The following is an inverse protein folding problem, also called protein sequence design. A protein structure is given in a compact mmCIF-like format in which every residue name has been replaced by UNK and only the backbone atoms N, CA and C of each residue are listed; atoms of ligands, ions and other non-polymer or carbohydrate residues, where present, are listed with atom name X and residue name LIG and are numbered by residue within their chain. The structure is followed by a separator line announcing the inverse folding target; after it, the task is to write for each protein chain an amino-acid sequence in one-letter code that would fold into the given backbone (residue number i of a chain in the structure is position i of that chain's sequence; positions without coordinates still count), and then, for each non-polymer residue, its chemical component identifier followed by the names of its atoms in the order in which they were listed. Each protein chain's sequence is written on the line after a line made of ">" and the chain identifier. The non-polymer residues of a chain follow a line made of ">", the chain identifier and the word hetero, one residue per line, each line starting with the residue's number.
data_IF_560929394731
#
_entry.id   IF_560929394731
#
_cell.length_a   1.000
_cell.length_b   1.000
_cell.length_c   1.000
_cell.angle_alpha   90.00
_cell.angle_beta   90.00
_cell.angle_gamma   90.00
#
_symmetry.space_group_name_H-M   'P 1'
#
loop_
_entity.id
_entity.type
_entity.pdbx_description
1 polymer ?
#
# COMPACT_ATOMS: atom_id res chain seq x y z
N UNK A 1 -10.05 -20.67 -23.80
CA UNK A 1 -8.42 -20.66 -22.72
C UNK A 1 -8.64 -19.29 -22.10
N UNK A 2 -9.43 -18.68 -21.47
CA UNK A 2 -9.77 -17.79 -20.16
C UNK A 2 -9.39 -17.76 -18.97
N UNK A 3 -9.03 -18.98 -18.43
CA UNK A 3 -9.28 -19.25 -16.83
C UNK A 3 -7.45 -19.56 -16.19
N UNK A 4 -6.60 -19.43 -17.38
CA UNK A 4 -4.70 -19.69 -17.02
C UNK A 4 -4.01 -18.35 -16.52
N UNK A 5 -4.78 -17.28 -16.67
CA UNK A 5 -4.08 -15.95 -16.09
C UNK A 5 -3.86 -15.48 -14.67
N UNK A 6 -5.19 -16.31 -13.90
CA UNK A 6 -5.22 -16.01 -12.52
C UNK A 6 -3.97 -16.82 -11.54
N UNK A 7 -3.32 -17.47 -12.05
CA UNK A 7 -3.15 -18.48 -11.28
C UNK A 7 -1.33 -17.80 -11.50
N UNK A 8 -0.83 -17.00 -12.76
CA UNK A 8 0.14 -16.35 -12.71
C UNK A 8 0.98 -15.79 -11.64
N UNK A 9 0.38 -14.96 -10.58
CA UNK A 9 0.80 -14.09 -9.62
C UNK A 9 1.50 -14.55 -8.96
N UNK A 10 1.66 -15.50 -8.50
CA UNK A 10 2.81 -16.54 -7.57
C UNK A 10 4.15 -16.58 -8.03
N UNK A 11 4.19 -16.43 -9.31
CA UNK A 11 5.54 -17.31 -9.99
C UNK A 11 6.38 -16.20 -10.37
N UNK A 12 6.52 -14.68 -9.94
CA UNK A 12 7.38 -13.73 -10.70
C UNK A 12 7.84 -13.26 -9.37
N UNK A 13 7.92 -13.92 -8.42
CA UNK A 13 8.68 -13.29 -6.75
C UNK A 13 10.39 -14.10 -7.17
N UNK A 14 10.52 -15.15 -7.86
CA UNK A 14 11.79 -15.60 -8.38
C UNK A 14 12.78 -14.74 -9.39
N UNK A 15 11.65 -14.05 -10.31
CA UNK A 15 12.40 -13.57 -11.47
C UNK A 15 13.49 -12.22 -11.07
N UNK A 16 13.26 -11.44 -9.93
CA UNK A 16 13.73 -9.92 -9.83
C UNK A 16 15.73 -10.54 -9.40
N UNK A 17 15.73 -12.28 -8.83
CA UNK A 17 16.98 -12.58 -8.61
C UNK A 17 17.66 -13.04 -9.75
N UNK A 18 16.86 -13.43 -11.12
CA UNK A 18 17.45 -14.08 -12.17
C UNK A 18 17.71 -12.35 -13.33
N UNK A 19 16.99 -11.53 -13.04
CA UNK A 19 17.23 -10.28 -13.89
C UNK A 19 18.66 -9.16 -13.49
N UNK A 20 19.28 -9.49 -12.43
CA UNK A 20 19.96 -8.94 -11.35
C UNK A 20 21.19 -9.65 -11.85
N UNK A 21 21.24 -10.74 -11.68
CA UNK A 21 22.63 -11.66 -11.42
C UNK A 21 22.75 -12.42 -12.18
N UNK A 22 22.11 -12.59 -14.17
CA UNK A 22 22.78 -13.32 -15.11
C UNK A 22 22.94 -14.83 -15.19
N UNK A 23 22.36 -15.16 -13.90
CA UNK A 23 22.60 -16.94 -13.59
C UNK A 23 21.66 -17.75 -13.65
N UNK A 24 21.45 -18.80 -13.82
CA UNK A 24 20.07 -19.94 -13.45
C UNK A 24 19.69 -19.75 -12.32
N UNK A 25 18.49 -20.18 -12.13
CA UNK A 25 17.53 -19.92 -11.00
C UNK A 25 18.30 -20.86 -10.01
N UNK A 26 18.97 -20.96 -9.30
CA UNK A 26 19.50 -21.81 -7.57
C UNK A 26 17.23 -21.56 -7.14
N UNK A 27 17.48 -22.99 -7.13
CA UNK A 27 16.84 -23.60 -6.48
C UNK A 27 16.53 -22.98 -4.85
N UNK A 28 15.90 -21.94 -4.01
CA UNK A 28 15.56 -21.30 -3.01
C UNK A 28 15.05 -22.29 -2.26
N UNK A 29 15.69 -23.03 -1.58
CA UNK A 29 15.30 -24.03 -0.26
C UNK A 29 14.12 -23.37 0.68
N UNK A 30 13.07 -24.09 0.57
CA UNK A 30 11.74 -23.68 1.14
C UNK A 30 12.40 -23.10 2.25
N UNK A 31 12.19 -21.65 2.65
CA UNK A 31 12.19 -21.10 3.93
C UNK A 31 11.03 -22.05 4.76
N UNK A 32 11.59 -22.65 5.88
CA UNK A 32 10.10 -23.54 6.62
C UNK A 32 9.39 -22.72 7.01
N UNK A 33 7.72 -23.49 6.60
CA UNK A 33 7.10 -22.96 7.12
C UNK A 33 6.57 -23.53 8.57
N UNK A 34 6.90 -22.45 9.50
CA UNK A 34 7.29 -22.84 10.82
C UNK A 34 6.71 -21.37 12.09
N UNK A 35 6.66 -19.91 11.11
CA UNK A 35 5.83 -19.14 12.07
C UNK A 35 4.50 -18.57 11.83
N UNK A 36 3.75 -19.17 12.13
CA UNK A 36 2.28 -18.60 12.64
C UNK A 36 2.20 -16.76 11.84
N UNK A 37 1.64 -16.55 10.51
CA UNK A 37 1.45 -15.18 10.24
C UNK A 37 0.35 -14.26 10.84
N UNK A 38 0.26 -14.94 11.91
CA UNK A 38 -0.63 -14.58 13.11
C UNK A 38 0.00 -13.32 13.92
N UNK A 39 -0.19 -11.30 13.68
CA UNK A 39 0.10 -10.63 14.90
C UNK A 39 2.13 -10.55 15.80
N UNK A 40 2.61 -10.16 15.06
CA UNK A 40 4.06 -9.97 15.70
C UNK A 40 4.46 -8.63 14.73
N UNK A 41 4.38 -7.38 15.31
CA UNK A 41 4.49 -6.46 16.17
C UNK A 41 5.15 -5.56 15.54
N UNK A 42 4.78 -4.72 15.50
CA UNK A 42 4.67 -3.30 15.05
C UNK A 42 4.99 -2.97 17.05
N UNK A 43 6.20 -2.79 17.08
CA UNK A 43 6.81 -2.28 18.56
C UNK A 43 6.18 -0.77 18.46
N UNK A 44 5.38 -0.99 19.70
CA UNK A 44 4.08 0.23 20.17
C UNK A 44 5.81 1.42 20.63
N UNK A 45 5.96 1.78 19.34
CA UNK A 45 6.77 3.37 19.38
C UNK A 45 5.59 4.32 19.21
N UNK A 46 4.95 5.09 20.57
CA UNK A 46 4.24 5.56 20.65
C UNK A 46 3.34 6.09 19.48
N UNK A 47 1.94 5.43 19.22
CA UNK A 47 1.15 5.95 18.56
C UNK A 47 0.73 7.06 18.09
N UNK A 48 1.87 7.63 17.55
CA UNK A 48 1.63 8.70 16.83
C UNK A 48 0.09 9.12 15.82
N UNK A 49 -0.15 9.82 17.06
CA UNK A 49 -1.81 10.23 16.23
C UNK A 49 -1.47 11.59 15.77
N UNK A 50 -2.66 12.09 14.64
CA UNK A 50 -2.82 13.23 14.48
C UNK A 50 -2.82 14.80 15.07
N UNK A 51 -2.34 15.33 15.24
CA UNK A 51 -2.42 16.36 16.31
C UNK A 51 -3.03 17.62 15.73
N UNK A 52 -3.02 17.93 14.57
CA UNK A 52 -3.28 18.97 13.17
C UNK A 52 -4.56 18.74 12.72
N UNK A 53 -5.88 19.59 12.70
CA UNK A 53 -6.42 19.58 11.16
C UNK A 53 -5.93 19.88 9.61
N UNK A 54 -6.16 18.77 9.17
CA UNK A 54 -6.28 19.08 7.66
C UNK A 54 -5.99 20.56 6.89
N UNK A 55 -5.31 21.53 6.59
CA UNK A 55 -5.45 22.45 5.70
C UNK A 55 -6.88 22.02 4.42
N UNK A 56 -7.21 23.40 4.12
CA UNK A 56 -8.38 23.15 3.20
C UNK A 56 -7.60 22.76 1.99
N UNK A 57 -5.95 23.44 1.75
CA UNK A 57 -4.88 23.39 0.44
C UNK A 57 -5.14 21.83 0.20
N UNK A 58 -4.85 21.23 1.40
CA UNK A 58 -4.28 19.98 1.36
C UNK A 58 -5.46 18.81 1.52
N UNK A 59 -6.90 19.11 1.66
CA UNK A 59 -8.01 18.63 1.13
C UNK A 59 -8.17 19.13 -0.14
N UNK A 60 -7.93 19.93 -0.84
CA UNK A 60 -8.52 20.28 -2.36
C UNK A 60 -6.99 19.93 -3.20
N UNK A 61 -5.94 19.75 -2.95
CA UNK A 61 -5.28 19.22 -3.77
C UNK A 61 -5.25 17.78 -3.85
N UNK A 62 -5.49 17.26 -2.40
CA UNK A 62 -5.69 15.80 -2.56
C UNK A 62 -6.86 14.85 -3.02
N UNK A 63 -7.81 15.48 -2.94
CA UNK A 63 -9.22 15.34 -3.50
C UNK A 63 -9.14 15.47 -5.17
N UNK A 64 -7.89 16.19 -5.47
CA UNK A 64 -8.25 16.11 -7.40
C UNK A 64 -7.17 15.50 -7.67
N UNK A 65 -5.94 14.85 -6.88
CA UNK A 65 -5.30 13.27 -7.81
C UNK A 65 -5.84 12.81 -8.30
N UNK A 66 -5.65 12.66 -9.57
CA UNK A 66 -6.49 11.72 -10.56
C UNK A 66 -5.32 10.13 -10.68
N UNK A 67 -6.81 9.32 -10.28
CA UNK A 67 -6.33 7.75 -10.03
C UNK A 67 -6.65 6.88 -11.18
N UNK A 68 -6.10 5.97 -11.74
CA UNK A 68 -6.82 4.98 -12.21
C UNK A 68 -7.36 3.33 -11.45
N UNK A 69 -8.82 3.25 -12.06
CA UNK A 69 -9.44 1.82 -11.60
C UNK A 69 -10.19 1.26 -12.60
N UNK A 70 -9.89 -0.18 -12.63
CA UNK A 70 -10.53 -0.44 -13.84
C UNK A 70 -10.16 -0.02 -15.58
N UNK A 71 -8.89 0.57 -15.77
CA UNK A 71 -8.69 1.76 -16.68
C UNK A 71 -9.18 2.71 -16.63
N UNK A 72 -10.09 3.16 -16.13
CA UNK A 72 -10.84 4.14 -15.66
C UNK A 72 -10.12 5.51 -14.82
N UNK A 73 -9.74 6.74 -15.09
CA UNK A 73 -8.82 7.49 -14.43
C UNK A 73 -10.68 8.56 -13.67
N UNK A 74 -10.15 9.07 -12.20
CA UNK A 74 -11.49 9.95 -11.94
C UNK A 74 -10.06 10.22 -10.22
N UNK A 75 -10.85 11.40 -9.75
CA UNK A 75 -9.95 12.01 -8.59
C UNK A 75 -10.28 11.12 -7.63
N UNK A 76 -9.16 11.46 -6.76
CA UNK A 76 -9.26 10.41 -5.26
C UNK A 76 -10.46 10.61 -4.67
N UNK A 77 -11.03 11.91 -4.88
CA UNK A 77 -12.21 12.06 -3.75
C UNK A 77 -13.21 11.46 -3.96
N UNK A 78 -13.26 10.80 -5.34
CA UNK A 78 -13.99 9.71 -5.76
C UNK A 78 -13.97 8.22 -5.41
N UNK A 79 -12.58 7.75 -5.49
CA UNK A 79 -12.22 6.93 -4.80
C UNK A 79 -12.32 6.75 -2.81
N UNK A 80 -12.49 7.60 -2.65
CA UNK A 80 -12.05 7.87 -1.01
C UNK A 80 -13.71 7.63 -0.92
N UNK A 81 -14.36 8.68 -1.08
CA UNK A 81 -15.69 8.31 -1.21
C UNK A 81 -16.61 6.95 -1.55
N UNK A 82 -16.21 6.50 -2.50
CA UNK A 82 -16.62 5.21 -2.74
C UNK A 82 -15.96 4.12 -1.52
N UNK A 83 -14.77 4.15 -1.21
CA UNK A 83 -14.35 3.27 -0.45
C UNK A 83 -15.04 3.69 0.88
N UNK A 84 -15.52 4.62 1.40
CA UNK A 84 -16.12 4.98 2.69
C UNK A 84 -17.33 4.61 2.90
N UNK A 85 -18.19 4.82 1.16
CA UNK A 85 -19.74 3.92 1.48
C UNK A 85 -19.59 2.67 1.06
N UNK A 86 -18.80 1.85 0.83
CA UNK A 86 -18.39 0.51 0.97
C UNK A 86 -18.23 0.32 2.14
N UNK A 87 -17.32 0.70 2.67
CA UNK A 87 -17.12 0.17 4.19
C UNK A 87 -17.71 0.66 5.19
N UNK A 88 -18.49 1.89 5.12
CA UNK A 88 -18.98 2.48 6.46
C UNK A 88 -20.54 2.84 5.95
N UNK A 89 -21.05 2.22 5.05
CA UNK A 89 -22.72 2.35 4.22
C UNK A 89 -22.95 4.55 4.09
N UNK A 90 -21.69 5.11 4.20
CA UNK A 90 -22.02 6.65 4.50
C UNK A 90 -20.73 7.27 3.49
N UNK A 91 -20.30 8.14 3.28
CA UNK A 91 -19.81 8.90 2.66
C UNK A 91 -19.36 10.27 3.41
N UNK A 92 -18.92 9.69 4.17
CA UNK A 92 -18.57 10.44 5.46
C UNK A 92 -18.40 9.42 6.97
N UNK A 93 -17.73 9.93 7.87
CA UNK A 93 -17.59 9.02 9.10
C UNK A 93 -17.06 9.92 10.17
N UNK A 94 -17.97 9.91 11.60
CA UNK A 94 -17.42 10.19 12.91
C UNK A 94 -16.44 9.47 13.73
N UNK A 95 -15.74 10.25 13.83
CA UNK A 95 -14.75 9.38 15.31
C UNK A 95 -14.26 9.91 16.29
N UNK A 96 -15.37 11.00 16.99
CA UNK A 96 -15.53 11.31 18.60
C UNK A 96 -13.81 11.16 19.11
N UNK A 97 -13.42 12.37 19.19
CA UNK A 97 -12.28 11.80 20.43
C UNK A 97 -10.79 10.88 19.87
N UNK A 98 -10.74 10.92 18.53
CA UNK A 98 -10.00 9.43 18.36
C UNK A 98 -8.90 10.69 16.87
N UNK A 99 -9.80 11.74 16.77
CA UNK A 99 -9.04 12.92 15.73
C UNK A 99 -9.51 14.09 16.38
N UNK A 100 -8.20 15.07 15.21
CA UNK A 100 -8.70 16.28 15.83
C UNK A 100 -10.11 17.01 15.51
N UNK A 101 -10.94 16.49 14.79
CA UNK A 101 -12.18 16.89 13.88
C UNK A 101 -13.04 15.47 14.40
N UNK A 102 -14.00 15.76 14.57
CA UNK A 102 -15.09 14.49 15.16
C UNK A 102 -15.61 13.88 13.79
N UNK A 103 -15.72 15.15 12.62
CA UNK A 103 -16.49 14.21 11.08
C UNK A 103 -15.46 14.59 10.43
N UNK A 104 -15.16 13.39 9.49
CA UNK A 104 -14.10 13.45 8.71
C UNK A 104 -14.93 13.16 7.21
N UNK A 105 -14.30 13.83 6.31
CA UNK A 105 -14.68 13.66 4.81
C UNK A 105 -13.85 12.50 4.26
N UNK A 106 -14.25 12.13 3.25
CA UNK A 106 -13.68 10.80 2.56
C UNK A 106 -12.49 11.29 2.52
N UNK A 107 -11.78 12.22 1.94
CA UNK A 107 -10.17 12.78 1.54
C UNK A 107 -9.88 12.58 2.99
N UNK A 108 -10.11 13.47 3.99
CA UNK A 108 -9.70 13.10 5.83
C UNK A 108 -9.70 12.22 6.30
N UNK A 109 -10.38 11.22 5.78
CA UNK A 109 -10.38 9.58 6.56
C UNK A 109 -9.39 9.06 5.68
N UNK A 110 -8.90 9.10 4.11
CA UNK A 110 -7.97 8.26 3.61
C UNK A 110 -6.80 8.55 4.03
N UNK A 111 -6.48 10.15 3.98
CA UNK A 111 -5.54 10.63 4.14
C UNK A 111 -5.33 9.91 5.55
N UNK A 112 -5.78 9.85 7.00
CA UNK A 112 -5.66 8.92 8.22
C UNK A 112 -5.35 7.76 8.04
N UNK A 113 -5.76 7.09 7.08
CA UNK A 113 -5.61 6.17 6.93
C UNK A 113 -4.41 5.54 6.32
N UNK A 114 -3.83 6.79 5.43
CA UNK A 114 -2.29 6.57 4.53
C UNK A 114 -1.25 7.00 6.28
N UNK A 115 -1.44 8.36 6.41
CA UNK A 115 -0.74 8.80 7.12
C UNK A 115 -0.46 8.05 8.92
N UNK A 116 -1.75 8.53 9.46
CA UNK A 116 -1.66 7.91 10.65
C UNK A 116 -2.66 6.79 10.73
N UNK A 117 -2.05 5.29 10.17
CA UNK A 117 -2.58 4.13 9.88
C UNK A 117 -3.21 3.45 11.84
N UNK A 118 -2.13 4.07 12.60
CA UNK A 118 -2.54 3.56 14.10
C UNK A 118 -3.60 3.99 14.83
N UNK A 119 -3.85 5.03 14.49
CA UNK A 119 -5.36 6.01 14.79
C UNK A 119 -6.61 5.88 14.04
N UNK A 120 -6.13 5.23 12.96
CA UNK A 120 -7.15 5.24 11.81
C UNK A 120 -7.54 3.65 11.90
N UNK A 121 -6.80 2.89 12.56
CA UNK A 121 -7.33 1.56 13.22
C UNK A 121 -8.24 1.72 13.93
N UNK A 122 -8.53 2.49 14.98
CA UNK A 122 -9.54 2.52 15.92
C UNK A 122 -11.09 2.77 15.19
N UNK A 123 -10.87 3.54 14.02
CA UNK A 123 -12.07 4.21 13.45
C UNK A 123 -13.05 3.11 12.98
N UNK A 124 -13.92 3.39 13.66
CA UNK A 124 -15.53 2.34 13.33
C UNK A 124 -16.14 2.57 12.21
N UNK A 125 -15.54 1.91 11.05
CA UNK A 125 -15.48 2.67 9.49
C UNK A 125 -16.32 1.07 9.24
N UNK A 126 -15.97 -0.04 9.71
CA UNK A 126 -16.72 -1.24 9.27
C UNK A 126 -18.08 -1.79 9.13
N UNK A 127 -18.78 -1.30 8.22
CA UNK A 127 -20.40 -1.74 8.48
C UNK A 127 -20.63 -3.26 8.79
N UNK A 128 -21.13 -3.71 9.90
CA UNK A 128 -21.75 -4.96 10.16
C UNK A 128 -23.33 -5.12 9.83
N UNK A 129 -23.87 -5.62 8.99
CA UNK A 129 -25.61 -5.46 8.83
C UNK A 129 -26.19 -6.35 9.52
N UNK A 130 -25.72 -7.92 9.78
CA UNK A 130 -26.45 -9.20 10.12
C UNK A 130 -26.03 -8.95 11.25
N UNK A 131 -26.74 -9.23 12.58
CA UNK A 131 -25.89 -9.70 13.70
C UNK A 131 -24.98 -11.16 13.47
N UNK A 132 -25.89 -12.19 12.98
CA UNK A 132 -25.55 -13.63 12.74
C UNK A 132 -23.91 -13.19 12.23
N UNK A 133 -24.05 -12.15 11.42
CA UNK A 133 -22.15 -12.40 10.78
C UNK A 133 -21.33 -12.22 12.11
N UNK A 134 -20.97 -11.12 13.02
CA UNK A 134 -20.90 -10.83 14.53
C UNK A 134 -20.51 -12.00 14.86
N UNK A 135 -21.45 -12.67 15.62
CA UNK A 135 -21.97 -13.93 15.47
C UNK A 135 -20.31 -15.22 15.34
N UNK A 136 -21.15 -15.21 14.36
CA UNK A 136 -20.27 -16.50 13.29
C UNK A 136 -18.98 -16.18 13.20
N UNK A 137 -18.28 -14.76 13.72
CA UNK A 137 -16.95 -14.80 13.84
C UNK A 137 -16.12 -14.20 15.24
N UNK A 138 -17.09 -14.25 16.19
CA UNK A 138 -17.42 -13.75 17.84
C UNK A 138 -16.80 -12.78 18.02
N UNK A 139 -17.52 -11.67 17.45
CA UNK A 139 -17.19 -10.43 17.77
C UNK A 139 -18.39 -10.14 18.43
N UNK A 140 -17.31 -9.04 19.87
CA UNK A 140 -17.73 -8.51 20.70
C UNK A 140 -19.45 -7.34 20.36
N UNK A 141 -20.44 -8.23 21.04
CA UNK A 141 -21.73 -7.31 20.61
C UNK A 141 -22.21 -6.71 21.86
N UNK A 142 -21.34 -6.21 22.73
CA UNK A 142 -21.49 -5.51 24.11
C UNK A 142 -21.97 -4.19 23.45
N UNK A 143 -22.92 -3.69 23.97
CA UNK A 143 -23.75 -2.13 23.77
C UNK A 143 -23.54 -2.08 21.93
N UNK A 144 -23.26 -2.96 21.00
CA UNK A 144 -23.51 -2.77 19.52
C UNK A 144 -25.17 -3.49 19.08
N UNK A 145 -25.50 -2.35 18.28
CA UNK A 145 -27.11 -2.89 17.65
C UNK A 145 -26.81 -4.13 16.60
N UNK A 146 -27.73 -4.45 16.13
CA UNK A 146 -28.45 -5.19 14.87
C UNK A 146 -27.35 -4.93 13.77
N UNK A 147 -26.99 -3.74 13.63
CA UNK A 147 -26.06 -3.11 12.47
C UNK A 147 -25.25 -2.07 13.40
N UNK A 148 -24.31 -2.34 13.09
CA UNK A 148 -23.15 -1.12 13.72
C UNK A 148 -22.20 -1.33 12.98
N UNK A 149 -20.96 -0.74 13.18
CA UNK A 149 -19.85 -0.40 13.23
C UNK A 149 -18.86 -0.78 13.77
N UNK A 150 -17.64 -1.66 13.09
CA UNK A 150 -16.57 -2.16 14.22
C UNK A 150 -15.09 -1.56 13.32
N UNK A 151 -14.41 -1.00 14.48
CA UNK A 151 -13.06 -0.82 13.87
C UNK A 151 -12.37 -1.87 13.42
N UNK A 152 -11.57 -1.51 12.87
CA UNK A 152 -9.96 -2.52 12.26
C UNK A 152 -9.40 -3.28 13.44
N UNK A 153 -9.39 -2.36 14.80
CA UNK A 153 -8.43 -3.61 15.90
C UNK A 153 -9.68 -4.26 16.38
N UNK A 154 -11.33 -3.63 16.30
CA UNK A 154 -12.22 -5.01 16.82
C UNK A 154 -12.43 -5.98 15.51
N UNK A 155 -11.60 -5.59 14.33
CA UNK A 155 -11.71 -7.18 13.59
C UNK A 155 -10.25 -7.56 13.78
N UNK A 156 -10.08 -7.03 13.69
CA UNK A 156 -8.02 -7.80 13.73
C UNK A 156 -8.16 -9.15 14.54
N UNK A 157 -8.59 -8.61 15.81
CA UNK A 157 -8.95 -9.54 17.01
C UNK A 157 -9.79 -11.02 16.53
N UNK A 158 -10.22 -11.13 15.56
CA UNK A 158 -11.38 -11.92 14.98
C UNK A 158 -10.93 -12.44 13.49
N UNK A 159 -9.86 -12.08 13.09
CA UNK A 159 -9.26 -12.31 11.68
C UNK A 159 -9.19 -13.56 11.10
N UNK A 160 -8.75 -14.08 11.53
CA UNK A 160 -8.98 -15.61 11.07
C UNK A 160 -9.94 -16.40 11.25
N UNK A 161 -11.34 -16.19 12.17
CA UNK A 161 -12.38 -16.74 11.73
C UNK A 161 -13.12 -15.96 10.90
N UNK A 162 -12.93 -14.61 10.58
CA UNK A 162 -13.58 -14.11 9.69
C UNK A 162 -12.92 -14.67 8.01
N UNK A 163 -11.54 -15.20 8.04
CA UNK A 163 -10.91 -15.37 7.34
C UNK A 163 -11.78 -16.66 6.61
N UNK A 164 -11.76 -17.51 7.71
CA UNK A 164 -11.89 -19.24 7.80
C UNK A 164 -13.70 -19.18 6.93
N UNK A 165 -14.67 -18.39 8.24
CA UNK A 165 -16.02 -18.01 7.68
C UNK A 165 -16.01 -17.80 6.28
N UNK A 166 -15.73 -16.80 5.73
CA UNK A 166 -15.97 -16.15 4.50
C UNK A 166 -15.05 -17.37 3.24
N UNK A 167 -14.23 -18.08 3.36
CA UNK A 167 -13.87 -19.20 2.49
C UNK A 167 -14.56 -20.25 2.92
N UNK A 168 -15.31 -20.60 3.73
CA UNK A 168 -16.01 -21.62 3.71
C UNK A 168 -17.25 -21.40 3.09
N UNK A 169 -18.16 -19.93 2.98
CA UNK A 169 -18.83 -19.28 2.21
C UNK A 169 -19.12 -19.07 0.77
N UNK A 170 -17.45 -18.94 0.55
CA UNK A 170 -16.80 -19.06 -0.91
C UNK A 170 -17.25 -20.29 -1.61
N UNK A 171 -16.78 -21.32 -0.62
CA UNK A 171 -17.07 -22.94 -1.32
C UNK A 171 -18.28 -23.16 -1.77
N UNK A 172 -19.18 -22.33 -1.12
CA UNK A 172 -20.41 -22.57 -1.41
C UNK A 172 -20.94 -22.34 -3.22
N UNK A 173 -21.83 -23.25 -3.56
CA UNK A 173 -22.39 -22.35 -5.02
C UNK A 173 -23.06 -20.84 -5.16
N UNK A 174 -22.27 -20.50 -5.93
CA UNK A 174 -23.14 -18.78 -5.79
C UNK A 174 -24.54 -18.45 -5.51
N UNK A 175 -25.06 -19.45 -6.06
CA UNK A 175 -26.91 -19.33 -6.14
C UNK A 175 -27.14 -19.63 -4.87
N UNK A 176 -26.32 -20.50 -3.89
CA UNK A 176 -27.05 -21.21 -2.87
C UNK A 176 -26.64 -20.20 -1.71
N UNK A 177 -25.84 -19.55 -1.44
CA UNK A 177 -25.28 -18.70 -0.23
C UNK A 177 -26.18 -17.19 -0.08
N UNK A 178 -26.55 -17.48 1.39
CA UNK A 178 -27.45 -16.52 2.43
C UNK A 178 -26.88 -15.49 2.19
N UNK A 179 -27.44 -15.02 2.97
CA UNK A 179 -27.21 -13.50 3.23
C UNK A 179 -26.20 -13.22 4.57
N UNK A 180 -26.09 -14.21 5.20
CA UNK A 180 -24.77 -14.60 6.31
C UNK A 180 -23.12 -14.34 5.30
N UNK A 181 -22.87 -15.26 4.29
CA UNK A 181 -22.41 -15.81 3.56
C UNK A 181 -21.92 -14.70 2.39
N UNK A 182 -22.32 -14.15 2.13
CA UNK A 182 -22.19 -12.62 1.27
C UNK A 182 -22.25 -11.46 1.74
N UNK A 183 -22.59 -11.39 3.32
CA UNK A 183 -21.78 -10.35 3.75
C UNK A 183 -20.83 -10.90 4.66
N UNK A 184 -20.40 -12.04 5.05
CA UNK A 184 -18.83 -12.61 4.88
C UNK A 184 -17.73 -12.57 4.31
N UNK A 185 -18.20 -12.69 2.70
CA UNK A 185 -17.43 -12.31 1.54
C UNK A 185 -17.27 -10.96 1.46
N UNK A 186 -17.87 -10.24 2.04
CA UNK A 186 -17.79 -8.71 1.68
C UNK A 186 -17.18 -8.10 2.42
N UNK A 187 -17.09 -8.87 3.89
CA UNK A 187 -16.85 -7.98 5.28
C UNK A 187 -15.38 -8.56 5.36
N UNK A 188 -14.82 -9.41 4.61
CA UNK A 188 -13.43 -10.14 4.48
C UNK A 188 -12.80 -9.43 3.30
N UNK A 189 -13.25 -9.27 2.31
CA UNK A 189 -13.30 -8.57 1.52
C UNK A 189 -12.29 -7.05 1.74
N UNK A 190 -13.62 -6.10 2.45
CA UNK A 190 -13.31 -4.99 2.81
C UNK A 190 -12.09 -4.90 3.70
N UNK A 191 -12.27 -6.21 4.31
CA UNK A 191 -10.97 -5.83 5.78
C UNK A 191 -9.98 -5.78 4.82
N UNK A 192 -9.50 -6.67 4.28
CA UNK A 192 -8.15 -6.55 3.58
C UNK A 192 -7.93 -5.22 2.58
N UNK A 193 -8.67 -4.70 2.09
CA UNK A 193 -8.96 -3.40 1.37
C UNK A 193 -8.05 -2.25 2.31
N UNK A 194 -8.82 -2.63 3.48
CA UNK A 194 -8.74 -1.58 4.58
C UNK A 194 -6.89 -1.42 4.90
N UNK A 195 -7.02 -3.27 5.22
CA UNK A 195 -5.10 -3.06 5.58
C UNK A 195 -4.12 -2.84 4.57
N UNK A 196 -4.70 -3.04 3.34
CA UNK A 196 -3.44 -2.32 2.03
C UNK A 196 -3.82 -0.97 2.17
N UNK A 197 -4.64 -0.08 2.41
CA UNK A 197 -5.00 1.78 2.93
C UNK A 197 -3.65 2.08 3.97
N UNK A 198 -3.75 1.48 4.77
CA UNK A 198 -2.70 1.20 6.06
C UNK A 198 -1.42 1.04 5.64
N UNK A 199 -0.78 0.52 4.56
CA UNK A 199 0.45 0.11 4.05
C UNK A 199 1.41 1.30 3.04
N UNK A 200 0.45 1.98 2.86
CA UNK A 200 0.85 3.10 1.52
C UNK A 200 2.08 4.06 1.70
N UNK A 201 2.31 4.26 2.71
CA UNK A 201 3.52 5.31 3.05
C UNK A 201 4.64 4.59 4.25
N UNK A 202 4.18 3.14 4.45
CA UNK A 202 5.12 2.54 5.24
C UNK A 202 6.64 2.33 4.60
N UNK A 203 6.41 2.99 3.98
CA UNK A 203 7.89 2.32 2.82
C UNK A 203 8.76 3.58 3.66
N UNK A 204 8.32 4.27 4.33
CA UNK A 204 8.85 6.00 5.38
C UNK A 204 9.56 4.67 6.48
N UNK A 205 8.73 3.64 7.05
CA UNK A 205 9.50 3.39 7.83
C UNK A 205 10.97 2.27 8.34
N UNK A 206 11.04 2.26 6.95
CA UNK A 206 11.94 0.91 6.90
C UNK A 206 13.09 0.98 5.98
N UNK A 207 14.46 1.85 6.67
CA UNK A 207 15.58 1.80 5.84
C UNK A 207 16.15 0.65 5.40
N UNK A 208 16.58 0.35 3.90
CA UNK A 208 17.08 -0.41 3.30
C UNK A 208 18.49 -0.76 3.76
N UNK A 209 18.79 -2.04 3.97
CA UNK A 209 20.47 -2.77 4.50
C UNK A 209 21.53 -2.56 3.30
N UNK A 210 21.38 -1.49 3.18
CA UNK A 210 22.53 -1.48 1.82
C UNK A 210 24.07 -0.95 2.59
N UNK A 211 24.44 -0.59 4.26
CA UNK A 211 25.70 -0.36 4.50
C UNK A 211 26.64 -1.30 4.56
N UNK A 212 26.24 -2.87 4.27
CA UNK A 212 27.21 -4.03 4.46
C UNK A 212 27.48 -4.29 3.30
N UNK A 213 27.15 -3.58 2.41
CA UNK A 213 27.70 -3.86 0.79
C UNK A 213 28.35 -2.92 0.61
N UNK A 214 29.66 -3.78 0.06
CA UNK A 214 31.07 -2.74 -0.35
C UNK A 214 30.92 -1.73 -1.83
N UNK A 215 29.88 -2.62 -2.43
CA UNK A 215 29.58 -1.87 -3.95
C UNK A 215 28.96 -0.74 -3.70
N UNK A 216 27.77 -0.41 -2.33
CA UNK A 216 27.06 0.80 -2.14
C UNK A 216 27.83 1.88 -1.41
N UNK A 217 29.01 1.44 -1.12
CA UNK A 217 29.80 2.51 -0.28
C UNK A 217 30.02 3.76 -1.06
N UNK A 218 29.41 5.12 -0.34
CA UNK A 218 29.50 5.88 -0.63
C UNK A 218 28.04 6.36 -1.86
N UNK A 219 27.63 5.75 -2.12
CA UNK A 219 26.76 5.99 -2.77
C UNK A 219 25.18 6.26 -2.14
N UNK A 220 25.11 6.48 -0.62
CA UNK A 220 24.05 7.02 0.22
C UNK A 220 24.86 7.66 1.34
N UNK A 221 23.90 9.18 1.63
CA UNK A 221 24.44 9.32 2.82
C UNK A 221 23.90 9.52 3.71
N UNK A 222 24.50 9.18 4.88
CA UNK A 222 23.83 9.31 6.36
C UNK A 222 23.09 7.75 6.70
N UNK A 223 23.46 6.73 6.46
CA UNK A 223 23.28 5.41 6.55
C UNK A 223 22.49 4.57 5.16
N UNK A 224 21.69 3.29 5.93
CA UNK A 224 21.24 2.92 5.09
C UNK A 224 19.36 4.14 4.40
N UNK A 225 19.31 4.21 3.35
CA UNK A 225 18.62 4.55 2.11
C UNK A 225 17.13 4.26 2.58
N UNK A 226 15.52 4.98 2.27
CA UNK A 226 14.82 4.54 2.32
C UNK A 226 14.56 4.54 0.89
N UNK A 227 12.94 3.79 0.47
CA UNK A 227 12.81 3.35 -0.53
C UNK A 227 12.79 4.57 -2.17
N UNK A 228 12.41 5.49 -1.79
CA UNK A 228 12.81 6.32 -2.94
C UNK A 228 14.21 6.71 -2.48
N UNK A 229 15.04 7.12 -2.24
CA UNK A 229 16.10 7.50 -2.24
C UNK A 229 17.17 6.26 -2.90
N UNK A 230 16.56 5.06 -2.95
CA UNK A 230 17.02 3.61 -3.01
C UNK A 230 16.57 3.99 -4.46
N UNK A 231 15.46 3.89 -4.92
CA UNK A 231 15.14 3.72 -6.27
C UNK A 231 15.52 4.83 -7.06
N UNK A 232 15.75 5.96 -7.11
CA UNK A 232 16.93 7.09 -7.55
C UNK A 232 18.83 6.54 -8.25
N UNK A 233 18.50 5.42 -7.54
CA UNK A 233 19.80 5.37 -8.09
C UNK A 233 20.16 3.99 -8.13
N UNK A 234 18.83 3.39 -8.70
CA UNK A 234 18.62 1.94 -9.03
C UNK A 234 19.57 1.90 -10.26
N UNK A 235 19.85 2.53 -11.11
CA UNK A 235 21.21 2.46 -12.44
C UNK A 235 22.51 1.90 -11.63
N UNK A 236 22.95 2.77 -10.84
CA UNK A 236 24.33 2.46 -9.77
C UNK A 236 24.48 1.42 -9.27
N UNK A 237 22.67 0.70 -8.55
CA UNK A 237 22.69 -0.13 -7.84
C UNK A 237 22.81 -1.14 -8.60
N UNK A 238 22.15 -1.44 -9.66
CA UNK A 238 22.15 -2.61 -10.78
C UNK A 238 23.57 -2.89 -11.64
N UNK A 239 24.39 -1.80 -11.68
CA UNK A 239 26.05 -1.80 -12.14
C UNK A 239 26.84 -2.14 -11.04
N UNK A 240 26.46 -2.00 -9.54
CA UNK A 240 27.36 -2.60 -8.92
C UNK A 240 26.61 -4.21 -8.39
N UNK A 241 25.84 -4.59 -8.77
CA UNK A 241 24.85 -5.79 -8.18
C UNK A 241 25.76 -6.89 -8.76
N UNK A 242 26.41 -6.50 -10.52
CA UNK A 242 26.96 -7.06 -11.66
C UNK A 242 25.88 -7.58 -12.59
N UNK A 243 24.97 -6.05 -12.78
CA UNK A 243 24.54 -6.31 -14.15
C UNK A 243 25.26 -6.03 -15.64
N UNK A 244 24.63 -6.07 -16.91
CA UNK A 244 25.44 -5.66 -17.94
C UNK A 244 26.51 -4.62 -17.73
N UNK A 245 27.80 -5.17 -17.91
CA UNK A 245 29.01 -4.28 -17.75
C UNK A 245 28.88 -4.17 -16.30
N UNK A 246 29.16 -4.76 -15.10
CA UNK A 246 29.31 -4.72 -13.56
C UNK A 246 30.79 -5.85 -13.01
N UNK A 247 30.75 -5.26 -12.13
CA UNK A 247 32.24 -5.87 -11.40
C UNK A 247 31.96 -6.26 -9.70
N UNK A 248 30.54 -7.25 -9.86
CA UNK A 248 30.10 -7.71 -8.47
C UNK A 248 31.01 -8.55 -7.98
N UNK A 249 31.49 -8.34 -6.98
CA UNK A 249 32.34 -9.69 -6.29
C UNK A 249 31.88 -11.13 -6.08
N UNK A 250 31.98 -12.33 -6.31
CA UNK A 250 30.90 -12.95 -6.13
C UNK A 250 30.76 -13.77 -4.09
N UNK A 251 31.84 -12.58 -3.44
CA UNK A 251 31.31 -12.97 -2.22
C UNK A 251 30.09 -12.17 -1.40
N UNK A 252 30.01 -11.24 -2.23
CA UNK A 252 28.54 -10.48 -1.68
C UNK A 252 27.72 -10.80 -1.82
N UNK A 253 27.35 -11.96 -2.40
CA UNK A 253 26.18 -12.61 -2.99
C UNK A 253 25.14 -12.82 -2.33
N UNK A 254 25.11 -13.06 -0.73
CA UNK A 254 24.54 -13.43 0.38
C UNK A 254 23.61 -11.69 0.56
N UNK A 255 24.55 -11.02 0.36
CA UNK A 255 24.24 -9.84 1.20
C UNK A 255 23.25 -9.11 0.43
N UNK A 256 23.39 -8.99 -1.27
CA UNK A 256 22.82 -8.49 -2.29
C UNK A 256 20.98 -9.57 -1.78
N UNK A 257 21.42 -10.86 -2.16
CA UNK A 257 20.26 -11.65 -1.64
C UNK A 257 19.48 -11.47 -0.64
N UNK A 258 20.04 -11.02 0.54
CA UNK A 258 19.56 -10.55 1.98
C UNK A 258 18.42 -8.92 1.36
N UNK A 259 19.41 -8.10 0.75
CA UNK A 259 18.64 -6.73 0.07
C UNK A 259 17.71 -7.18 -0.51
N UNK A 260 17.72 -7.56 -1.40
CA UNK A 260 16.68 -7.91 -2.65
C UNK A 260 15.45 -9.11 -1.86
N UNK A 261 15.80 -9.78 -1.02
CA UNK A 261 14.35 -10.94 -0.06
C UNK A 261 13.85 -9.20 0.47
N UNK A 262 14.65 -8.38 1.35
CA UNK A 262 13.67 -7.09 2.05
C UNK A 262 13.29 -6.48 1.10
N UNK A 263 14.06 -5.88 0.31
CA UNK A 263 12.39 -5.44 -0.89
C UNK A 263 11.78 -6.09 -1.60
N UNK A 264 11.50 -7.11 -1.83
CA UNK A 264 10.62 -8.23 -1.79
C UNK A 264 9.29 -7.99 -1.01
N UNK A 265 10.02 -8.44 0.47
CA UNK A 265 9.18 -8.31 1.55
C UNK A 265 8.58 -6.99 1.56
N UNK A 266 9.13 -5.64 0.91
CA UNK A 266 8.58 -4.21 1.44
C UNK A 266 7.47 -4.19 0.04
N UNK A 267 7.72 -5.13 -0.78
CA UNK A 267 6.75 -5.25 -2.20
C UNK A 267 5.44 -5.75 -1.93
N UNK A 268 5.36 -6.62 -1.12
CA UNK A 268 4.43 -7.62 -0.59
C UNK A 268 3.72 -7.20 0.78
N UNK A 269 4.52 -6.38 1.73
CA UNK A 269 4.24 -5.82 2.67
C UNK A 269 3.44 -4.28 2.83
N UNK A 270 3.69 -3.70 1.11
CA UNK A 270 3.03 -2.22 0.56
C UNK A 270 2.05 -2.47 -0.45
N UNK A 271 1.52 -3.67 -0.67
CA UNK A 271 0.93 -4.17 -1.85
C UNK A 271 -0.57 -3.08 -1.46
N UNK A 272 -0.38 -2.27 -2.31
CA UNK A 272 -1.60 -1.26 -2.37
C UNK A 272 -2.43 -1.37 -4.27
N UNK A 273 -3.45 -2.07 -4.58
CA UNK A 273 -3.65 -2.10 -5.94
C UNK A 273 -4.17 -0.97 -6.11
N UNK A 274 -3.56 0.15 -5.89
CA UNK A 274 -3.62 1.75 -5.97
C UNK A 274 -3.60 2.47 -7.22
N UNK A 275 -3.52 2.42 -8.25
CA UNK A 275 -2.61 2.54 -9.53
C UNK A 275 -3.06 4.14 -9.46
N UNK A 276 -1.61 5.07 -8.77
CA UNK A 276 -1.79 6.39 -8.49
C UNK A 276 -0.38 7.24 -9.34
N UNK A 277 0.43 6.34 -10.28
CA UNK A 277 2.04 6.81 -10.89
C UNK A 277 1.43 6.51 -12.26
N UNK A 278 1.50 8.19 -13.00
CA UNK A 278 0.99 7.75 -14.46
C UNK A 278 2.77 7.65 -14.98
N UNK A 279 2.62 7.00 -16.08
CA UNK A 279 3.98 6.31 -16.63
C UNK A 279 4.20 7.82 -17.57
N UNK A 280 5.39 7.59 -18.15
CA UNK A 280 5.46 9.09 -19.14
C UNK A 280 5.28 8.72 -20.26
N UNK A 281 5.35 7.23 -20.66
CA UNK A 281 4.72 7.14 -22.20
C UNK A 281 3.56 7.28 -22.27
N UNK A 282 2.82 7.49 -23.93
CA UNK A 282 1.89 7.94 -24.13
C UNK A 282 0.40 7.04 -23.48
N UNK A 283 -0.55 7.30 -23.75
CA UNK A 283 -2.06 6.18 -23.31
C UNK A 283 -1.61 5.26 -24.29
N UNK A 284 -1.48 5.28 -25.39
CA UNK A 284 -1.25 4.52 -26.66
C UNK A 284 -0.47 3.53 -25.99
N UNK A 285 0.75 3.47 -25.81
CA UNK A 285 1.90 2.54 -25.54
C UNK A 285 1.44 2.28 -23.95
N UNK A 286 1.49 2.94 -23.02
CA UNK A 286 1.45 2.11 -21.50
C UNK A 286 -0.18 2.38 -21.71
N UNK A 287 -0.72 2.73 -21.56
CA UNK A 287 -2.67 2.97 -20.87
C UNK A 287 -2.61 2.46 -19.21
N UNK A 288 -2.18 1.51 -18.33
CA UNK A 288 -2.17 1.00 -17.13
C UNK A 288 -1.03 2.53 -16.70
N UNK A 289 -1.55 2.90 -15.69
CA UNK A 289 -1.29 3.50 -14.65
C UNK A 289 -0.30 2.43 -13.49
N UNK A 290 0.73 2.63 -12.98
CA UNK A 290 1.55 1.84 -11.76
C UNK A 290 1.12 2.45 -10.81
N UNK A 291 0.34 0.64 -10.30
CA UNK A 291 0.57 1.33 -8.22
C UNK A 291 1.73 0.84 -8.20
N UNK A 292 2.16 0.56 -6.34
CA UNK A 292 3.30 0.88 -5.84
C UNK A 292 4.12 -0.26 -6.02
N UNK A 293 3.76 -1.54 -6.51
CA UNK A 293 4.65 -3.14 -6.50
C UNK A 293 5.07 -2.64 -7.95
N UNK A 294 4.32 -2.15 -9.32
CA UNK A 294 4.87 -2.05 -10.13
C UNK A 294 5.50 -0.87 -10.08
N UNK A 295 5.55 -0.06 -9.58
CA UNK A 295 6.37 1.46 -9.74
C UNK A 295 7.75 0.82 -9.21
N UNK A 296 7.70 0.30 -7.64
CA UNK A 296 9.36 -0.23 -7.37
C UNK A 296 9.79 -1.38 -8.02
N UNK A 297 9.13 -2.34 -8.64
CA UNK A 297 9.74 -3.47 -9.92
C UNK A 297 10.04 -2.66 -11.02
N UNK A 298 9.44 -1.51 -11.61
CA UNK A 298 9.76 -0.92 -13.35
C UNK A 298 11.16 -0.23 -12.61
N UNK A 299 11.16 0.77 -11.36
CA UNK A 299 12.69 1.40 -11.10
C UNK A 299 13.40 0.49 -10.99
N UNK A 300 13.31 -0.78 -10.47
CA UNK A 300 14.63 -1.67 -10.44
C UNK A 300 15.00 -2.39 -11.79
N UNK A 301 14.32 -2.20 -12.70
CA UNK A 301 14.33 -2.77 -13.86
C UNK A 301 14.76 -1.45 -15.01
N UNK A 302 15.18 -0.05 -14.51
CA UNK A 302 15.59 0.51 -15.04
C UNK A 302 14.69 1.36 -16.02
N UNK A 303 13.96 1.26 -15.92
CA UNK A 303 12.22 1.92 -16.68
C UNK A 303 12.69 3.28 -16.35
N UNK A 304 13.04 4.00 -17.43
CA UNK A 304 12.89 5.58 -17.22
C UNK A 304 11.25 6.02 -16.84
N UNK A 305 9.95 5.28 -17.35
CA UNK A 305 9.22 6.03 -17.39
C UNK A 305 8.79 5.87 -15.17
N UNK A 306 8.76 4.90 -15.16
CA UNK A 306 9.10 4.45 -13.67
C UNK A 306 9.92 5.90 -12.66
N UNK A 307 10.98 5.73 -13.11
CA UNK A 307 11.85 6.63 -12.69
C UNK A 307 11.58 7.92 -12.65
N UNK A 308 11.43 8.41 -13.95
CA UNK A 308 10.69 10.16 -13.57
C UNK A 308 9.47 10.31 -12.64
N UNK A 309 9.11 8.81 -12.12
CA UNK A 309 8.44 9.09 -11.15
C UNK A 309 8.56 8.93 -9.40
N UNK A 310 10.15 8.87 -8.85
CA UNK A 310 10.58 8.98 -8.03
C UNK A 310 10.37 10.15 -7.28
N UNK A 311 10.83 11.19 -8.44
CA UNK A 311 10.37 12.55 -7.01
C UNK A 311 9.27 12.63 -6.47
N UNK A 312 8.01 12.00 -7.12
CA UNK A 312 6.61 12.14 -6.52
C UNK A 312 6.60 11.25 -5.33
N UNK A 313 7.46 10.13 -5.44
CA UNK A 313 7.70 8.96 -4.26
C UNK A 313 8.40 10.07 -2.87
N UNK A 314 9.36 10.60 -3.31
CA UNK A 314 10.38 11.65 -2.46
C UNK A 314 9.50 12.52 -1.62
N UNK A 315 7.89 12.99 -2.47
CA UNK A 315 7.68 14.07 -2.19
C UNK A 315 6.51 13.45 -1.06
N UNK A 316 5.79 12.34 -1.31
CA UNK A 316 5.13 11.58 -0.02
C UNK A 316 5.71 11.28 0.89
N UNK A 317 6.86 10.49 0.71
CA UNK A 317 8.13 10.48 1.82
C UNK A 317 8.26 11.35 2.79
N UNK A 318 8.47 13.07 2.02
CA UNK A 318 8.41 14.22 2.77
C UNK A 318 7.31 14.30 3.89
N UNK A 319 6.20 14.03 3.04
CA UNK A 319 5.00 14.11 3.40
C UNK A 319 4.56 13.08 4.90
N UNK A 320 4.96 12.35 5.05
CA UNK A 320 5.25 11.30 5.66
C UNK A 320 6.05 11.38 7.14
N UNK A 321 6.90 12.03 7.10
CA UNK A 321 8.12 12.33 7.91
C UNK A 321 7.82 13.84 8.69
N UNK A 322 6.96 14.26 7.82
CA UNK A 322 6.24 16.09 8.17
C UNK A 322 4.98 15.48 9.22
N UNK A 323 4.60 14.44 9.47
CA UNK A 323 3.04 14.16 9.81
C UNK A 323 3.02 14.61 10.99
N UNK A 324 3.87 14.92 11.74
CA UNK A 324 3.93 15.33 13.18
C UNK A 324 3.68 16.72 13.46
N UNK A 325 4.26 17.69 12.15
CA UNK A 325 3.99 19.26 12.32
C UNK A 325 3.68 19.56 10.52
N UNK A 326 1.65 20.11 11.11
CA UNK A 326 0.83 20.83 10.03
C UNK A 326 1.53 21.68 8.71
N UNK A 327 2.63 22.67 9.35
CA UNK A 327 3.20 23.36 8.62
C UNK A 327 4.58 22.76 7.57
N UNK A 328 4.67 21.80 8.08
CA UNK A 328 5.81 21.19 7.56
C UNK A 328 5.23 20.09 6.34
N UNK A 329 4.07 19.26 6.66
CA UNK A 329 3.12 18.58 6.46
C UNK A 329 2.24 18.76 5.24
N UNK A 330 2.18 20.14 5.03
CA UNK A 330 1.15 20.97 4.31
C UNK A 330 1.57 21.26 2.62
N UNK A 331 3.40 21.81 2.64
CA UNK A 331 3.80 21.58 1.53
C UNK A 331 4.11 20.35 0.61
N UNK A 332 4.90 19.66 1.81
CA UNK A 332 4.97 17.98 1.13
C UNK A 332 3.59 17.15 0.77
N UNK A 333 2.72 17.45 0.66
CA UNK A 333 1.87 16.59 0.81
C UNK A 333 0.90 17.34 -0.89
N UNK A 334 1.38 18.54 -0.59
CA UNK A 334 0.34 19.39 -1.94
C UNK A 334 1.33 19.20 -2.75
N UNK A 335 2.91 19.21 -2.69
CA UNK A 335 3.79 18.58 -3.78
C UNK A 335 3.59 17.28 -4.61
N UNK A 336 3.31 16.23 -3.41
CA UNK A 336 2.79 14.73 -4.09
C UNK A 336 2.07 15.35 -4.80
N UNK A 337 0.91 15.59 -4.53
CA UNK A 337 -0.89 15.87 -5.48
C UNK A 337 -0.74 16.28 -6.40
N UNK A 338 0.25 17.46 -6.85
CA UNK A 338 0.77 18.58 -7.75
C UNK A 338 1.76 17.71 -9.03
N UNK A 339 2.56 16.94 -8.22
CA UNK A 339 3.53 16.26 -9.47
C UNK A 339 2.61 15.18 -10.36
N UNK A 340 1.64 14.53 -9.53
CA UNK A 340 0.73 13.09 -10.00
C UNK A 340 0.00 13.87 -10.91
N UNK A 341 -1.07 14.98 -10.69
CA UNK A 341 -1.75 15.65 -11.57
C UNK A 341 -0.70 16.36 -12.46
N UNK A 342 -0.02 16.82 -12.32
CA UNK A 342 0.81 17.48 -13.65
C UNK A 342 0.97 16.39 -14.47
N UNK A 343 1.66 15.60 -14.20
CA UNK A 343 2.35 14.26 -15.10
C UNK A 343 1.13 14.05 -15.67
N UNK A 344 -0.22 13.29 -14.98
CA UNK A 344 -1.65 13.14 -15.74
C UNK A 344 -2.60 13.87 -16.87
N UNK A 345 -2.20 15.12 -16.77
CA UNK A 345 -2.43 16.10 -17.46
C UNK A 345 -1.66 16.46 -18.56
N UNK A 346 0.15 16.35 -18.31
CA UNK A 346 0.56 15.75 -19.87
C UNK A 346 0.21 15.18 -20.71
N UNK A 347 -0.48 13.76 -20.25
CA UNK A 347 -0.44 12.08 -20.52
C UNK A 347 -1.64 12.77 -21.59
N UNK A 348 -3.00 13.97 -21.17
CA UNK A 348 -4.17 14.21 -22.01
C UNK A 348 -4.93 13.75 -20.96
N UNK A 349 -4.90 12.93 -20.01
CA UNK A 349 -5.85 12.10 -19.12
C UNK A 349 -6.60 12.73 -18.02
N UNK A 350 -6.03 13.78 -17.59
CA UNK A 350 -7.01 14.33 -17.01
C UNK A 350 -7.05 16.07 -16.98
N UNK A 351 -7.85 16.39 -16.77
CA UNK A 351 -8.74 18.16 -16.91
C UNK A 351 -7.91 18.62 -15.47
N UNK A 352 -7.42 20.29 -16.17
CA UNK A 352 -6.93 20.86 -14.81
C UNK A 352 -8.22 21.48 -14.21
#
# INVERSE_FOLDING_TARGET
>A
MKGKLANMRHWISTLVLALLVGSAPATAAPIQDGHNHGAEEIHATDAQKRSFEYSPEVLQAWAKIPIQEGGRIKPLDTFAGFQLLRFNGKRGINVKGLAPEEKLTPVAWLLDCIFFPEQARDYPCMIVNLKDVAVAVGLNLDSKKKRDRYSYNELVAVRSALMNKANEANGKDPKTRNAVDRQLLTLSRNFLELEDLFRVTRFGDFPLPTSDIPALAGLFTGGDPELPQFLGRSAEIKMAAGGEGGTANPTDGAKWTNLFGYLSELQFRNYSGLAIFPPTATPELQPEWLAWPEMIQSCLAGDKDALDNVPALEALAAAYHSRQDGSAFTPAAVAFAGMVRDRAVQRGEYER
#
